data_IF_168430039888
#
_entry.id   IF_168430039888
#
_cell.length_a   1.000
_cell.length_b   1.000
_cell.length_c   1.000
_cell.angle_alpha   90.00
_cell.angle_beta   90.00
_cell.angle_gamma   90.00
#
_symmetry.space_group_name_H-M   'P 1'
#
loop_
_entity.id
_entity.type
_entity.pdbx_description
1 polymer ?
#
# COMPACT_ATOMS: atom_id res chain seq x y z
N UNK A 1 -79.08 -31.15 15.75
CA UNK A 1 -77.54 -30.78 14.69
C UNK A 1 -77.15 -29.83 14.70
N UNK A 2 -75.79 -30.07 15.56
CA UNK A 2 -75.17 -28.69 15.47
C UNK A 2 -73.67 -29.04 14.70
N UNK A 3 -73.55 -28.29 13.98
CA UNK A 3 -72.01 -28.71 12.45
C UNK A 3 -71.08 -27.78 13.08
N UNK A 4 -69.61 -27.61 13.74
CA UNK A 4 -68.82 -27.26 14.30
C UNK A 4 -68.04 -26.98 13.19
N UNK A 5 -68.54 -25.72 12.35
CA UNK A 5 -67.73 -25.50 11.45
C UNK A 5 -66.14 -25.07 11.64
N UNK A 6 -65.01 -25.94 11.55
CA UNK A 6 -63.50 -25.50 12.12
C UNK A 6 -63.65 -24.56 10.96
N UNK A 7 -63.46 -23.11 11.20
CA UNK A 7 -62.82 -21.70 10.38
C UNK A 7 -61.10 -22.25 10.45
N UNK A 8 -61.05 -22.92 8.78
CA UNK A 8 -59.45 -23.30 8.89
C UNK A 8 -58.62 -21.76 8.26
N UNK A 9 -57.95 -21.56 9.75
CA UNK A 9 -56.35 -21.69 9.69
C UNK A 9 -55.88 -20.70 8.85
N UNK A 10 -56.61 -19.24 8.45
CA UNK A 10 -55.79 -18.28 7.13
C UNK A 10 -54.00 -18.12 7.91
N UNK A 11 -54.32 -17.21 9.32
CA UNK A 11 -53.40 -17.34 10.17
C UNK A 11 -52.01 -18.22 9.78
N UNK A 12 -52.35 -19.62 9.51
CA UNK A 12 -51.23 -20.62 9.53
C UNK A 12 -50.96 -20.44 7.95
N UNK A 13 -51.62 -19.95 6.95
CA UNK A 13 -51.38 -19.67 5.55
C UNK A 13 -50.10 -18.50 5.32
N UNK A 14 -50.16 -17.54 6.33
CA UNK A 14 -49.22 -16.55 6.60
C UNK A 14 -47.84 -16.59 7.19
N UNK A 15 -47.83 -17.47 8.07
CA UNK A 15 -46.51 -17.23 8.65
C UNK A 15 -45.46 -17.81 7.78
N UNK A 16 -45.46 -18.69 7.04
CA UNK A 16 -44.37 -18.95 6.32
C UNK A 16 -44.05 -17.69 4.96
N UNK A 17 -44.96 -16.90 4.59
CA UNK A 17 -44.47 -15.60 3.85
C UNK A 17 -43.84 -14.22 4.65
N UNK A 18 -44.59 -14.21 5.69
CA UNK A 18 -44.26 -13.12 7.06
C UNK A 18 -42.61 -13.73 7.68
N UNK A 19 -42.77 -15.19 7.51
CA UNK A 19 -41.02 -15.57 8.11
C UNK A 19 -40.22 -15.54 7.06
N UNK A 20 -39.93 -15.90 5.64
CA UNK A 20 -39.55 -15.59 4.51
C UNK A 20 -39.58 -13.77 4.31
N UNK A 21 -40.32 -12.95 4.73
CA UNK A 21 -39.69 -11.86 4.47
C UNK A 21 -39.21 -10.83 5.33
N UNK A 22 -39.11 -11.19 6.51
CA UNK A 22 -37.88 -11.16 7.68
C UNK A 22 -36.85 -11.48 7.21
N UNK A 23 -36.56 -12.61 7.15
CA UNK A 23 -35.44 -13.46 6.56
C UNK A 23 -34.66 -12.40 5.55
N UNK A 24 -35.68 -12.26 3.60
CA UNK A 24 -35.30 -11.33 3.43
C UNK A 24 -34.91 -9.56 3.76
N UNK A 25 -35.81 -9.26 4.73
CA UNK A 25 -35.28 -7.84 5.39
C UNK A 25 -33.88 -7.72 6.05
N UNK A 26 -33.46 -8.83 6.66
CA UNK A 26 -32.56 -9.13 7.02
C UNK A 26 -31.44 -9.09 6.37
N UNK A 27 -31.41 -9.91 5.74
CA UNK A 27 -30.18 -10.54 4.57
C UNK A 27 -30.12 -9.38 3.63
N UNK A 28 -31.00 -8.70 3.22
CA UNK A 28 -31.30 -7.35 2.52
C UNK A 28 -30.48 -6.22 3.42
N UNK A 29 -30.57 -5.86 4.56
CA UNK A 29 -30.06 -4.95 5.38
C UNK A 29 -28.68 -5.33 5.84
N UNK A 30 -28.11 -6.52 5.98
CA UNK A 30 -27.09 -7.40 6.08
C UNK A 30 -26.25 -7.39 4.67
N UNK A 31 -27.09 -7.31 3.68
CA UNK A 31 -25.58 -6.85 2.50
C UNK A 31 -25.50 -5.49 2.30
N UNK A 32 -25.85 -4.97 2.58
CA UNK A 32 -26.17 -3.06 2.74
C UNK A 32 -25.41 -2.64 3.56
N UNK A 33 -25.18 -3.07 4.92
CA UNK A 33 -24.31 -2.73 6.17
C UNK A 33 -23.46 -3.64 6.79
N UNK A 34 -23.06 -4.79 6.24
CA UNK A 34 -22.43 -5.79 6.34
C UNK A 34 -20.49 -5.67 5.90
N UNK A 35 -19.84 -6.56 6.92
CA UNK A 35 -18.67 -6.02 6.81
C UNK A 35 -17.80 -6.48 5.09
N UNK A 36 -19.09 -7.60 4.81
CA UNK A 36 -18.82 -8.04 3.54
C UNK A 36 -19.61 -7.36 2.53
N UNK A 37 -20.51 -6.18 2.66
CA UNK A 37 -21.31 -5.82 1.93
C UNK A 37 -21.17 -5.37 0.44
N UNK A 38 -21.96 -4.50 -0.45
CA UNK A 38 -21.62 -4.09 -1.65
C UNK A 38 -20.74 -2.69 -1.71
N UNK A 39 -20.75 -2.03 -0.54
CA UNK A 39 -20.19 -1.16 0.07
C UNK A 39 -18.95 -0.73 0.06
N UNK A 40 -18.94 -2.00 1.21
CA UNK A 40 -17.46 -2.54 1.60
C UNK A 40 -16.35 -2.72 1.35
N UNK A 41 -16.62 -3.77 -0.29
CA UNK A 41 -16.20 -4.00 -1.31
C UNK A 41 -15.63 -3.14 -2.48
N UNK A 42 -16.53 -1.43 -2.45
CA UNK A 42 -16.05 -1.07 -3.74
C UNK A 42 -15.20 0.32 -2.39
N UNK A 43 -15.25 -0.18 -0.86
CA UNK A 43 -14.28 0.75 -0.39
C UNK A 43 -12.94 0.16 -0.10
N UNK A 44 -12.77 -1.53 -0.31
CA UNK A 44 -11.20 -2.19 -0.13
C UNK A 44 -10.55 -1.82 -1.50
N UNK A 45 -11.15 -1.88 -2.45
CA UNK A 45 -11.17 -2.06 -4.06
C UNK A 45 -10.27 -0.42 -3.87
N UNK A 46 -10.85 0.52 -3.49
CA UNK A 46 -10.24 1.51 -3.48
C UNK A 46 -9.14 2.22 -2.96
N UNK A 47 -8.83 1.49 -1.74
CA UNK A 47 -7.88 1.42 -0.92
C UNK A 47 -6.84 0.73 -1.22
N UNK A 48 -7.32 -0.27 -1.70
CA UNK A 48 -6.19 -1.73 -2.64
C UNK A 48 -5.61 -0.86 -3.85
N UNK A 49 -6.43 -0.02 -4.74
CA UNK A 49 -5.99 0.76 -5.82
C UNK A 49 -4.53 2.00 -5.06
N UNK A 50 -5.21 1.98 -4.12
CA UNK A 50 -4.66 3.79 -3.54
C UNK A 50 -3.35 2.86 -3.11
N UNK A 51 -3.54 1.91 -2.16
CA UNK A 51 -1.84 1.22 -1.72
C UNK A 51 -1.34 0.49 -2.95
N UNK A 52 -1.77 0.11 -3.65
CA UNK A 52 -0.75 -0.01 -5.49
C UNK A 52 0.08 0.64 -5.85
N UNK A 53 -1.15 2.26 -6.15
CA UNK A 53 -0.12 3.09 -6.49
C UNK A 53 1.36 3.67 -5.76
N UNK A 54 0.94 3.72 -4.88
CA UNK A 54 2.19 3.56 -3.36
C UNK A 54 2.90 2.73 -3.62
N UNK A 55 2.74 1.12 -3.73
CA UNK A 55 3.70 0.30 -3.90
C UNK A 55 4.75 0.76 -5.54
N UNK A 56 4.05 1.14 -6.63
CA UNK A 56 4.09 0.92 -7.53
C UNK A 56 5.55 2.40 -7.65
N UNK A 57 5.14 3.54 -7.26
CA UNK A 57 5.70 4.51 -6.90
C UNK A 57 7.43 4.51 -5.70
N UNK A 58 6.70 3.17 -4.68
CA UNK A 58 7.97 3.23 -3.80
C UNK A 58 8.96 2.00 -4.63
N UNK A 59 8.32 1.13 -5.89
CA UNK A 59 9.26 0.52 -6.35
C UNK A 59 10.32 1.10 -7.31
N UNK A 60 9.67 2.34 -7.68
CA UNK A 60 10.09 3.07 -9.07
C UNK A 60 11.22 3.71 -8.11
N UNK A 61 11.74 4.71 -7.23
CA UNK A 61 12.32 4.90 -6.40
C UNK A 61 13.23 4.07 -5.94
N UNK A 62 13.44 2.65 -5.37
CA UNK A 62 14.10 1.47 -5.02
C UNK A 62 14.60 1.27 -6.15
N UNK A 63 14.32 1.31 -7.81
CA UNK A 63 14.66 0.38 -8.82
C UNK A 63 16.00 2.04 -9.24
N UNK A 64 15.21 3.19 -9.15
CA UNK A 64 16.33 4.65 -9.26
C UNK A 64 17.68 4.15 -8.74
N UNK A 65 17.54 4.09 -7.14
CA UNK A 65 18.43 4.17 -6.42
C UNK A 65 19.59 2.85 -6.15
N UNK A 66 18.56 1.54 -6.50
CA UNK A 66 19.60 0.32 -6.53
C UNK A 66 20.27 0.54 -7.96
N UNK A 67 19.84 0.60 -8.78
CA UNK A 67 20.84 1.06 -10.44
C UNK A 67 22.22 2.59 -9.84
N UNK A 68 21.32 3.97 -9.10
CA UNK A 68 22.79 4.57 -8.06
C UNK A 68 23.63 3.82 -7.49
N UNK A 69 23.20 2.72 -6.74
CA UNK A 69 23.70 2.59 -5.71
C UNK A 69 24.71 0.43 -6.28
N UNK A 70 24.59 0.67 -7.39
CA UNK A 70 25.33 -0.50 -8.20
C UNK A 70 26.64 -0.01 -9.24
N UNK A 71 26.04 1.41 -9.56
CA UNK A 71 27.43 2.03 -10.00
C UNK A 71 28.33 2.84 -8.96
N UNK A 72 28.34 2.28 -7.69
CA UNK A 72 28.93 2.51 -6.73
C UNK A 72 29.32 1.38 -5.99
N UNK A 73 29.39 0.42 -6.67
CA UNK A 73 29.45 -0.80 -6.02
C UNK A 73 31.12 -0.95 -6.25
N UNK A 74 31.99 -1.59 -5.30
CA UNK A 74 33.66 -1.82 -5.20
C UNK A 74 33.90 -2.35 -6.18
N UNK A 75 33.01 -3.93 -6.73
CA UNK A 75 33.28 -4.32 -8.26
C UNK A 75 33.70 -3.80 -9.32
N UNK A 76 33.05 -2.43 -9.28
CA UNK A 76 33.26 -1.75 -10.61
C UNK A 76 33.66 0.19 -10.37
N UNK A 77 33.76 0.14 -9.07
CA UNK A 77 34.72 1.69 -8.58
C UNK A 77 35.94 1.77 -8.72
N UNK A 78 36.85 2.37 -9.48
CA UNK A 78 37.87 2.67 -9.56
C UNK A 78 38.82 3.42 -8.43
N UNK A 79 40.06 2.70 -8.02
CA UNK A 79 40.36 2.89 -6.70
C UNK A 79 40.90 4.48 -6.86
N UNK A 80 41.65 4.53 -8.15
CA UNK A 80 42.03 5.93 -8.56
C UNK A 80 41.07 7.04 -8.47
N UNK A 81 39.96 6.89 -8.86
CA UNK A 81 38.74 7.73 -8.93
C UNK A 81 38.29 8.37 -7.62
N UNK A 82 38.16 6.99 -6.85
CA UNK A 82 37.88 6.90 -4.83
C UNK A 82 39.38 8.13 -4.65
N UNK A 83 40.58 7.73 -4.31
CA UNK A 83 41.83 8.70 -4.31
C UNK A 83 41.56 10.54 -4.15
N UNK A 84 41.06 10.28 -5.58
CA UNK A 84 41.36 12.11 -5.95
C UNK A 84 39.55 12.57 -5.39
N UNK A 85 38.58 12.13 -5.33
CA UNK A 85 37.41 11.93 -4.42
C UNK A 85 38.00 12.42 -2.98
N UNK A 86 38.67 11.50 -2.54
CA UNK A 86 38.83 12.08 -1.33
C UNK A 86 39.70 12.89 -1.10
N UNK A 87 40.63 12.99 -1.81
CA UNK A 87 41.74 14.31 -1.90
C UNK A 87 40.90 15.72 -2.13
N UNK A 88 40.20 15.87 -2.71
CA UNK A 88 38.66 16.69 -3.36
C UNK A 88 38.14 17.11 -2.52
N UNK A 89 37.53 15.99 -1.46
CA UNK A 89 36.54 16.69 -1.11
C UNK A 89 36.62 16.61 0.70
N UNK A 90 37.71 15.65 1.24
CA UNK A 90 38.37 15.64 2.68
C UNK A 90 39.24 15.76 2.59
N UNK A 91 40.00 16.67 1.63
CA UNK A 91 41.47 17.31 1.85
C UNK A 91 42.61 15.97 2.23
N UNK A 92 42.13 14.84 2.12
CA UNK A 92 42.49 13.59 2.51
C UNK A 92 44.45 13.46 1.84
N UNK A 93 45.05 13.31 2.70
CA UNK A 93 46.24 13.25 2.40
C UNK A 93 47.01 11.84 3.11
N UNK A 94 48.12 11.44 2.43
CA UNK A 94 48.51 10.77 2.82
C UNK A 94 50.15 10.57 3.31
N UNK A 95 50.51 9.96 4.50
CA UNK A 95 51.97 9.75 5.02
C UNK A 95 52.95 10.80 4.28
N UNK A 96 53.20 11.30 4.24
CA UNK A 96 54.76 11.75 3.18
C UNK A 96 54.41 12.42 1.69
N UNK A 97 52.65 12.68 1.68
CA UNK A 97 52.38 14.25 0.85
C UNK A 97 52.74 14.95 0.72
N UNK A 98 53.31 15.85 -0.42
CA UNK A 98 53.60 17.59 0.27
C UNK A 98 52.75 18.43 -0.18
N UNK A 99 51.84 18.81 0.60
CA UNK A 99 50.68 19.90 0.90
C UNK A 99 51.19 21.34 0.67
N UNK A 100 50.61 21.83 -0.29
CA UNK A 100 51.41 23.27 -0.88
C UNK A 100 50.21 24.27 -0.21
N UNK A 101 50.32 25.12 0.39
CA UNK A 101 49.23 25.63 0.82
C UNK A 101 49.90 27.69 0.06
N UNK A 102 48.51 27.21 -1.11
CA UNK A 102 48.90 28.66 -2.49
C UNK A 102 48.23 29.83 -1.26
N UNK A 103 48.87 31.10 -1.07
CA UNK A 103 48.89 31.79 -0.57
C UNK A 103 47.54 32.63 -1.74
N UNK A 104 45.93 32.62 -0.79
CA UNK A 104 45.45 33.61 -1.27
C UNK A 104 45.34 35.29 -2.61
N UNK A 105 45.61 34.69 -3.60
CA UNK A 105 46.01 35.59 -4.42
C UNK A 105 44.86 36.89 -3.72
N UNK A 106 45.00 38.39 -3.51
CA UNK A 106 44.06 39.56 -3.53
C UNK A 106 43.91 39.71 -5.01
N UNK A 107 42.83 39.37 -5.46
CA UNK A 107 42.38 39.88 -6.58
C UNK A 107 41.08 40.85 -5.99
#
# INVERSE_FOLDING_TARGET
MATRQRRKTFARRLIMPTVTAAFLGYFAYHAFHGEYGLLAQARLEGEKAALQGELDRLAGERAALSSRVSMLRPESLDADMLDELARANLSYTKPGDLVLYMPAGQR
#
